data_IF_971300595925
#
_entry.id   IF_971300595925
#
_cell.length_a   1.000
_cell.length_b   1.000
_cell.length_c   1.000
_cell.angle_alpha   90.00
_cell.angle_beta   90.00
_cell.angle_gamma   90.00
#
_symmetry.space_group_name_H-M   'P 1'
#
loop_
_entity.id
_entity.type
_entity.pdbx_description
1 polymer ?
#
# COMPACT_ATOMS: atom_id res chain seq x y z
N UNK A 1 -54.72 -16.35 45.92
CA UNK A 1 -54.82 -17.51 44.48
C UNK A 1 -54.12 -16.62 43.61
N UNK A 2 -53.08 -17.44 42.74
CA UNK A 2 -52.21 -17.18 41.43
C UNK A 2 -52.86 -15.86 40.85
N UNK A 3 -52.03 -14.84 40.09
CA UNK A 3 -50.87 -14.69 39.77
C UNK A 3 -50.25 -13.62 39.08
N UNK A 4 -49.26 -13.79 38.62
CA UNK A 4 -48.30 -12.39 37.27
C UNK A 4 -48.95 -10.81 37.30
N UNK A 5 -47.62 -9.74 37.16
CA UNK A 5 -47.03 -9.50 36.46
C UNK A 5 -46.97 -9.18 34.70
N UNK A 6 -46.20 -8.25 34.21
CA UNK A 6 -45.36 -7.77 34.24
C UNK A 6 -45.34 -5.89 34.38
N UNK A 7 -44.52 -4.92 34.18
CA UNK A 7 -43.21 -5.07 34.23
C UNK A 7 -42.41 -3.55 33.30
N UNK A 8 -40.93 -3.31 33.28
CA UNK A 8 -40.24 -2.36 32.71
C UNK A 8 -40.47 -0.88 32.87
N UNK A 9 -39.53 -0.04 33.17
CA UNK A 9 -38.20 0.00 32.91
C UNK A 9 -37.36 1.44 33.09
N UNK A 10 -36.11 1.03 33.74
CA UNK A 10 -35.10 2.07 33.89
C UNK A 10 -34.03 1.70 33.79
N UNK A 11 -32.73 2.58 32.99
CA UNK A 11 -31.86 2.84 33.01
C UNK A 11 -31.00 3.83 31.80
N UNK A 12 -30.80 4.76 32.38
CA UNK A 12 -30.26 6.15 31.68
C UNK A 12 -28.62 5.42 31.41
N UNK A 13 -28.39 5.79 30.24
CA UNK A 13 -27.16 5.68 29.90
C UNK A 13 -26.36 6.73 28.90
N UNK A 14 -25.64 7.61 29.77
CA UNK A 14 -25.04 8.71 28.95
C UNK A 14 -23.81 8.54 27.90
N UNK A 15 -23.99 9.16 27.13
CA UNK A 15 -23.23 8.94 25.51
C UNK A 15 -22.24 9.91 26.08
N UNK A 16 -21.26 9.36 26.19
CA UNK A 16 -19.82 9.89 26.34
C UNK A 16 -19.35 9.86 25.04
N UNK A 17 -19.32 11.04 24.11
CA UNK A 17 -18.70 11.38 22.57
C UNK A 17 -17.57 11.82 22.74
N UNK A 18 -16.42 11.27 23.31
CA UNK A 18 -14.75 11.51 23.06
C UNK A 18 -14.88 11.69 21.56
N UNK A 19 -14.77 12.84 21.05
CA UNK A 19 -14.47 13.11 19.86
C UNK A 19 -13.14 13.37 19.81
N UNK A 20 -12.29 11.99 19.31
CA UNK A 20 -10.82 12.01 19.24
C UNK A 20 -10.32 12.45 17.93
N UNK A 21 -10.50 13.59 17.45
CA UNK A 21 -9.56 14.69 16.57
C UNK A 21 -8.48 14.29 16.31
N UNK A 22 -8.04 13.07 16.25
CA UNK A 22 -6.38 13.03 15.68
C UNK A 22 -6.23 13.60 14.51
N UNK A 23 -5.75 15.02 14.47
CA UNK A 23 -5.24 15.10 12.99
C UNK A 23 -3.90 15.06 13.03
N UNK A 24 -3.88 13.14 12.34
CA UNK A 24 -3.00 12.78 12.01
C UNK A 24 -2.18 13.65 10.64
N UNK A 25 -1.18 14.37 11.09
CA UNK A 25 0.03 15.25 10.03
C UNK A 25 0.62 14.39 9.22
N UNK A 26 -0.60 14.30 8.10
CA UNK A 26 0.15 13.67 6.71
C UNK A 26 1.29 14.46 6.64
N UNK A 27 2.37 13.99 6.93
CA UNK A 27 4.15 14.55 6.23
C UNK A 27 3.98 13.98 4.99
N UNK A 28 3.94 14.42 4.22
CA UNK A 28 3.91 14.29 2.69
C UNK A 28 5.13 14.54 1.94
N UNK A 29 5.59 13.24 2.16
CA UNK A 29 6.43 12.44 1.34
C UNK A 29 6.67 13.20 -0.26
N UNK A 30 7.34 13.97 -0.48
CA UNK A 30 7.22 14.18 -1.98
C UNK A 30 7.56 12.78 -2.80
N UNK A 31 6.34 12.16 -3.38
CA UNK A 31 6.56 11.20 -4.45
C UNK A 31 7.57 11.64 -5.30
N UNK A 32 9.02 10.59 -5.28
CA UNK A 32 9.37 10.53 -6.21
C UNK A 32 8.77 10.61 -7.94
N UNK A 33 9.30 11.54 -8.46
CA UNK A 33 8.56 11.64 -10.05
C UNK A 33 9.24 9.96 -11.21
N UNK A 34 8.29 9.67 -11.73
CA UNK A 34 8.57 8.37 -12.25
C UNK A 34 9.79 8.72 -13.32
N UNK A 35 10.66 7.73 -13.11
CA UNK A 35 11.65 8.05 -14.85
C UNK A 35 11.08 8.01 -15.95
N UNK A 36 11.41 9.22 -16.39
CA UNK A 36 11.00 9.71 -17.59
C UNK A 36 11.47 8.58 -18.55
N UNK A 37 12.51 7.79 -18.19
CA UNK A 37 13.05 6.79 -19.61
C UNK A 37 13.05 5.61 -18.81
N UNK A 38 12.56 5.02 -19.54
CA UNK A 38 13.04 3.60 -19.80
C UNK A 38 13.51 2.36 -20.96
N UNK A 39 14.02 3.27 -21.59
CA UNK A 39 15.33 2.53 -22.91
C UNK A 39 16.34 1.85 -21.83
N UNK A 40 16.94 1.53 -20.83
CA UNK A 40 17.34 0.79 -20.16
C UNK A 40 16.26 0.11 -19.21
N UNK A 41 14.96 -0.80 -19.48
CA UNK A 41 14.45 -1.59 -18.67
C UNK A 41 15.25 -2.40 -18.50
N UNK A 42 15.85 -3.65 -17.18
CA UNK A 42 15.61 -4.70 -17.18
C UNK A 42 14.41 -5.71 -17.20
N UNK A 43 14.02 -6.54 -18.24
CA UNK A 43 12.72 -7.20 -18.53
C UNK A 43 13.49 -8.55 -17.91
N UNK A 44 12.21 -9.19 -17.95
CA UNK A 44 12.44 -10.68 -17.53
C UNK A 44 12.14 -10.97 -15.95
N UNK A 45 11.67 -10.25 -15.14
CA UNK A 45 11.84 -9.90 -13.88
C UNK A 45 10.45 -10.43 -13.27
N UNK A 46 10.63 -11.13 -12.28
CA UNK A 46 10.10 -11.61 -10.68
C UNK A 46 9.29 -11.23 -10.28
N UNK A 47 8.30 -11.21 -9.94
CA UNK A 47 7.18 -10.88 -8.58
C UNK A 47 7.64 -12.01 -7.63
N UNK A 48 8.20 -11.70 -6.14
CA UNK A 48 8.04 -13.17 -5.29
C UNK A 48 6.96 -13.34 -4.71
N UNK A 49 5.77 -12.16 -4.49
CA UNK A 49 4.56 -12.10 -4.06
C UNK A 49 3.91 -11.04 -4.79
N UNK A 50 2.47 -11.67 -5.04
CA UNK A 50 1.68 -10.80 -6.44
C UNK A 50 1.75 -9.04 -4.89
N UNK A 51 2.47 -8.26 -6.21
CA UNK A 51 2.46 -6.31 -5.56
C UNK A 51 0.96 -5.95 -6.05
N UNK A 52 1.11 -4.86 -5.61
CA UNK A 52 0.12 -3.91 -6.08
C UNK A 52 0.83 -2.60 -7.22
N UNK A 53 1.03 -2.59 -7.94
CA UNK A 53 1.60 -1.25 -9.16
C UNK A 53 1.10 0.28 -8.61
N UNK A 54 1.30 1.14 -8.36
CA UNK A 54 1.31 2.27 -7.43
C UNK A 54 1.30 3.70 -8.76
N UNK A 55 0.65 4.78 -8.63
CA UNK A 55 0.92 5.93 -8.99
C UNK A 55 2.22 6.43 -8.14
N UNK A 56 2.61 6.01 -6.92
CA UNK A 56 3.86 7.04 -6.52
C UNK A 56 4.60 5.72 -5.54
N UNK A 57 6.00 6.28 -4.79
CA UNK A 57 6.33 5.11 -4.37
C UNK A 57 6.11 4.93 -2.89
N UNK A 58 4.64 4.72 -2.56
CA UNK A 58 4.08 4.96 -1.22
C UNK A 58 3.04 3.84 -0.77
N UNK A 59 2.70 3.21 -0.21
CA UNK A 59 1.63 2.15 -0.13
C UNK A 59 -0.07 2.88 0.27
N UNK A 60 0.10 4.26 0.29
CA UNK A 60 -0.97 4.93 0.42
C UNK A 60 -1.25 5.56 -1.16
N UNK A 61 -0.15 5.08 -2.24
CA UNK A 61 -0.63 5.73 -3.70
C UNK A 61 -1.94 4.54 -4.32
N UNK A 62 -2.75 5.19 -5.05
CA UNK A 62 -3.77 4.53 -5.89
C UNK A 62 -2.88 3.31 -6.65
N UNK A 63 -3.47 2.28 -6.79
CA UNK A 63 -3.22 1.03 -7.60
C UNK A 63 -3.34 1.54 -8.96
N UNK A 64 -2.52 1.24 -9.71
CA UNK A 64 -2.96 1.25 -11.15
C UNK A 64 -3.09 -0.30 -12.02
N UNK A 65 -2.29 -1.05 -10.77
CA UNK A 65 -2.57 -2.54 -11.66
C UNK A 65 -2.54 -3.72 -10.19
N UNK A 66 -1.96 -4.44 -11.02
CA UNK A 66 -0.92 -6.04 -9.81
C UNK A 66 -0.38 -6.43 -10.72
N UNK A 67 1.24 -6.82 -10.22
CA UNK A 67 2.60 -7.66 -10.72
C UNK A 67 1.84 -8.65 -9.93
N UNK A 68 1.72 -10.18 -10.30
CA UNK A 68 0.99 -11.45 -10.11
C UNK A 68 2.62 -12.02 -9.98
N UNK A 69 2.31 -12.85 -8.50
CA UNK A 69 3.82 -13.80 -8.09
C UNK A 69 4.14 -14.90 -9.61
N UNK A 70 5.17 -14.45 -9.43
CA UNK A 70 5.85 -15.30 -10.54
C UNK A 70 6.10 -14.75 -12.16
N UNK A 71 5.38 -13.84 -11.97
CA UNK A 71 4.86 -12.91 -13.54
C UNK A 71 5.76 -11.97 -13.83
N UNK A 72 5.94 -12.40 -15.29
CA UNK A 72 7.49 -11.81 -15.42
C UNK A 72 7.31 -10.53 -16.05
N UNK A 73 8.04 -9.44 -15.72
CA UNK A 73 7.79 -7.94 -15.84
C UNK A 73 9.15 -7.30 -15.96
N UNK A 74 8.77 -6.01 -16.26
CA UNK A 74 10.41 -5.01 -16.29
C UNK A 74 10.54 -3.93 -15.21
N UNK A 75 11.49 -3.82 -14.65
CA UNK A 75 11.88 -2.31 -13.97
C UNK A 75 12.47 -1.38 -15.17
N UNK A 76 12.23 -0.43 -14.94
CA UNK A 76 13.05 0.93 -15.87
C UNK A 76 14.53 1.48 -14.66
N UNK A 77 15.08 1.95 -15.79
CA UNK A 77 16.23 2.79 -15.62
C UNK A 77 17.21 1.38 -14.51
N UNK A 78 17.64 0.83 -15.14
CA UNK A 78 18.79 0.09 -14.98
C UNK A 78 18.62 -0.84 -13.17
N UNK A 79 17.39 -0.84 -13.11
CA UNK A 79 16.76 -1.29 -11.79
C UNK A 79 17.17 -0.62 -10.59
N UNK A 80 17.30 0.37 -10.80
CA UNK A 80 17.59 2.12 -9.78
C UNK A 80 16.80 1.97 -9.03
N UNK A 81 16.50 1.83 -7.52
CA UNK A 81 15.43 2.24 -6.61
C UNK A 81 15.83 3.59 -6.14
N UNK A 82 14.57 3.79 -6.04
CA UNK A 82 13.74 5.25 -5.64
C UNK A 82 13.64 4.87 -3.79
N UNK A 83 14.24 6.24 -3.36
CA UNK A 83 13.55 6.63 -2.12
C UNK A 83 11.88 7.15 -1.82
N UNK A 84 11.41 6.58 -1.27
CA UNK A 84 9.87 6.71 -0.90
C UNK A 84 9.15 6.37 0.26
N UNK A 85 8.19 6.59 0.44
CA UNK A 85 7.24 6.39 1.75
C UNK A 85 8.20 4.76 2.34
N UNK A 86 7.67 4.79 3.57
CA UNK A 86 8.14 3.20 4.10
C UNK A 86 7.41 2.13 3.91
N UNK A 87 7.22 1.24 3.78
CA UNK A 87 6.50 0.06 3.73
C UNK A 87 7.16 -1.45 4.45
N UNK A 88 6.02 -2.35 3.99
CA UNK A 88 6.39 -3.48 5.10
C UNK A 88 5.71 -4.09 3.97
N UNK A 89 6.71 -5.00 3.08
CA UNK A 89 5.92 -6.71 2.19
C UNK A 89 7.51 -6.93 1.93
N UNK A 90 6.73 -8.37 1.38
CA UNK A 90 7.39 -9.70 1.01
C UNK A 90 8.19 -9.95 2.34
N UNK A 91 8.01 -9.99 3.16
CA UNK A 91 8.65 -10.21 5.26
C UNK A 91 9.39 -9.16 5.16
N UNK A 92 9.92 -8.26 4.38
CA UNK A 92 10.80 -6.58 4.65
C UNK A 92 10.42 -5.67 4.91
N UNK A 93 10.61 -5.04 5.59
CA UNK A 93 10.94 -3.91 5.77
C UNK A 93 11.72 -2.42 5.15
N UNK A 94 11.07 -1.71 4.34
CA UNK A 94 11.93 -0.72 3.81
C UNK A 94 11.64 0.69 2.70
N UNK A 95 11.95 1.47 2.68
CA UNK A 95 11.56 2.78 1.75
C UNK A 95 12.00 2.64 0.37
N UNK A 96 12.51 1.56 -0.28
CA UNK A 96 12.85 1.36 -1.99
C UNK A 96 12.18 0.84 -2.43
N UNK A 97 11.79 1.73 -3.63
CA UNK A 97 10.78 1.49 -4.03
C UNK A 97 11.06 1.23 -5.59
N UNK A 98 11.31 -0.08 -6.77
CA UNK A 98 11.14 0.50 -8.50
C UNK A 98 10.51 0.74 -9.25
N UNK A 99 10.34 1.40 -10.23
CA UNK A 99 9.74 1.74 -11.06
C UNK A 99 9.48 0.79 -12.49
N UNK A 100 8.20 -0.02 -12.48
CA UNK A 100 8.30 -0.94 -13.49
C UNK A 100 6.55 -1.63 -12.88
N UNK A 101 6.88 -2.68 -13.93
CA UNK A 101 5.11 -3.57 -14.34
C UNK A 101 5.50 -4.67 -15.42
N UNK A 102 3.90 -5.59 -15.20
CA UNK A 102 3.98 -6.68 -16.13
C UNK A 102 3.25 -6.21 -17.33
N UNK A 103 1.55 -5.85 -16.89
CA UNK A 103 1.39 -4.82 -18.05
C UNK A 103 0.97 -3.36 -17.91
N UNK A 104 1.15 -3.08 -17.04
CA UNK A 104 1.21 -1.51 -16.73
C UNK A 104 2.51 -0.86 -15.80
N UNK A 105 3.27 -0.17 -15.82
CA UNK A 105 4.40 0.60 -15.04
C UNK A 105 4.04 1.64 -14.23
N UNK A 106 4.77 1.31 -13.15
CA UNK A 106 4.51 2.39 -12.08
C UNK A 106 5.54 1.61 -10.70
N UNK A 107 4.47 2.07 -9.58
CA UNK A 107 5.84 2.08 -8.31
C UNK A 107 5.79 0.66 -7.49
N UNK A 108 6.53 -0.25 -7.85
CA UNK A 108 6.86 -1.46 -6.92
C UNK A 108 7.59 -1.43 -5.66
N UNK A 109 7.05 -2.24 -4.69
CA UNK A 109 8.27 -2.44 -3.24
C UNK A 109 9.17 -2.91 -3.85
N UNK A 110 10.52 -2.50 -3.63
CA UNK A 110 11.89 -3.14 -4.55
C UNK A 110 12.70 -4.79 -3.16
N UNK A 111 11.96 -4.64 -2.07
CA UNK A 111 11.76 -5.99 -1.66
C UNK A 111 10.65 -7.18 -2.25
N UNK A 112 9.81 -6.72 -2.78
CA UNK A 112 9.13 -7.93 -3.71
C UNK A 112 9.64 -8.25 -4.86
N UNK A 113 10.71 -8.01 -5.57
CA UNK A 113 11.12 -8.35 -6.54
C UNK A 113 12.20 -9.11 -6.65
N UNK A 114 12.32 -9.72 -7.78
CA UNK A 114 13.74 -10.62 -8.02
C UNK A 114 13.48 -10.56 -9.18
N UNK A 115 15.18 -10.63 -9.45
CA UNK A 115 15.70 -10.30 -11.10
C UNK A 115 17.22 -10.96 -10.46
#
# INVERSE_FOLDING_TARGET
MKFKSLGTAATAAALFATALTGTVAAAGTAAAAPPKDCSKAIVNVKAKETVKVRTSPKTSATALGIWGKGERGGICNDGKAYKGGSYTACGKKSNMWYYGGDKVNGWVPKTCINW
#
